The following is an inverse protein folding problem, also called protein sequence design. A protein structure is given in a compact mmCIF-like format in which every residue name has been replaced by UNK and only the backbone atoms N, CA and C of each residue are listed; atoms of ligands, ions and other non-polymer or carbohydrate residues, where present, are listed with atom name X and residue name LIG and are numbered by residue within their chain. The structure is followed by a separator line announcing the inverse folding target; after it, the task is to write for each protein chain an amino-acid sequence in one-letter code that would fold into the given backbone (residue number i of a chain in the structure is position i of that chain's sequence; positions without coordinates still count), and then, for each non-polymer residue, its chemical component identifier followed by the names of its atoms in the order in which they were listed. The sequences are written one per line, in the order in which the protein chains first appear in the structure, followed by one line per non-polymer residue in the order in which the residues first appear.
data_IF_801973315857
#
_entry.id   IF_801973315857
#
_cell.length_a   1.000
_cell.length_b   1.000
_cell.length_c   1.000
_cell.angle_alpha   90.00
_cell.angle_beta   90.00
_cell.angle_gamma   90.00
#
_symmetry.space_group_name_H-M   'P 1'
#
loop_
_entity.id
_entity.type
_entity.pdbx_description
1 polymer ?
#
# COMPACT_ATOMS: atom_id res chain seq x y z
N UNK A 1 -2.64 15.08 -9.86
CA UNK A 1 -3.42 14.29 -9.47
C UNK A 1 -3.58 13.21 -10.81
N UNK A 2 -3.81 12.17 -11.00
CA UNK A 2 -3.69 11.37 -12.46
C UNK A 2 -5.00 11.27 -12.75
N UNK A 3 -6.25 10.88 -11.79
CA UNK A 3 -7.22 11.22 -11.76
C UNK A 3 -7.43 9.42 -11.55
N UNK A 4 -7.11 8.30 -11.16
CA UNK A 4 -6.85 6.84 -10.81
C UNK A 4 -7.65 6.76 -9.74
N UNK A 5 -8.27 5.74 -9.89
CA UNK A 5 -9.06 5.33 -8.68
C UNK A 5 -8.00 4.04 -7.79
N UNK A 6 -7.67 4.11 -6.72
CA UNK A 6 -7.17 2.95 -5.86
C UNK A 6 -7.70 1.23 -6.03
N UNK A 7 -6.89 0.23 -6.83
CA UNK A 7 -7.74 -1.36 -5.87
C UNK A 7 -7.28 -1.71 -5.35
N UNK A 8 -5.68 -1.32 -4.50
CA UNK A 8 -5.34 -2.30 -3.19
C UNK A 8 -4.31 -1.67 -3.04
N UNK A 9 -3.41 -2.02 -2.02
CA UNK A 9 -2.22 -1.66 -1.54
C UNK A 9 -1.49 -3.08 -1.84
N UNK A 10 -0.23 -3.59 -1.99
CA UNK A 10 0.19 -4.78 -2.34
C UNK A 10 1.23 -5.20 -1.29
N UNK A 11 1.71 -4.09 -1.33
CA UNK A 11 3.29 -3.80 -0.54
C UNK A 11 3.95 -2.57 0.27
N UNK A 12 4.62 -3.00 0.89
CA UNK A 12 5.65 -1.77 1.45
C UNK A 12 6.87 -2.12 1.53
N UNK A 13 7.26 -0.99 0.99
CA UNK A 13 9.02 -1.28 0.90
C UNK A 13 9.68 0.14 1.99
N UNK A 14 10.79 -0.29 2.17
CA UNK A 14 11.93 1.09 2.51
C UNK A 14 12.65 1.33 1.75
N UNK A 15 12.82 2.23 1.03
CA UNK A 15 14.10 2.63 -0.05
C UNK A 15 14.99 3.69 1.08
N UNK A 16 15.96 4.19 0.06
CA UNK A 16 17.42 4.51 0.18
C UNK A 16 17.02 5.96 1.39
N UNK A 17 17.25 5.96 2.50
CA UNK A 17 16.62 6.77 3.40
C UNK A 17 16.05 6.37 4.62
N UNK A 18 15.50 5.52 4.55
CA UNK A 18 14.80 4.75 5.56
C UNK A 18 13.24 5.32 4.95
N UNK A 19 12.90 5.89 4.15
CA UNK A 19 11.68 6.50 3.36
C UNK A 19 10.92 4.86 2.99
N UNK A 20 9.46 4.82 3.86
CA UNK A 20 8.41 3.97 3.48
C UNK A 20 7.80 4.13 1.96
N UNK A 21 7.32 3.27 1.23
CA UNK A 21 7.04 3.29 -0.18
C UNK A 21 5.87 2.24 -0.03
N UNK A 22 4.93 3.04 -0.74
CA UNK A 22 3.54 1.65 -0.89
C UNK A 22 3.62 1.41 -2.21
N UNK A 23 3.50 -0.26 -2.85
CA UNK A 23 3.07 -0.51 -3.84
C UNK A 23 1.40 -0.61 -4.29
N UNK A 24 1.38 0.57 -5.17
CA UNK A 24 0.05 0.83 -4.98
C UNK A 24 -0.80 0.39 -6.51
N UNK A 25 -1.38 -0.54 -6.44
CA UNK A 25 -2.47 -0.69 -7.49
C UNK A 25 -3.52 -0.23 -8.08
N UNK A 26 -3.27 0.81 -8.86
CA UNK A 26 -4.59 1.58 -9.40
C UNK A 26 -5.88 0.50 -10.41
N UNK A 27 -6.99 1.17 -10.72
CA UNK A 27 -8.07 0.68 -11.68
C UNK A 27 -7.56 0.75 -12.64
N UNK A 28 -7.32 -0.43 -13.80
CA UNK A 28 -6.97 0.20 -14.86
C UNK A 28 -8.41 0.05 -16.08
N UNK A 29 -8.42 0.80 -16.49
CA UNK A 29 -9.54 0.75 -17.58
C UNK A 29 -9.93 0.03 -18.48
N UNK A 30 -8.27 -1.01 -18.55
CA UNK A 30 -8.09 -2.03 -19.73
C UNK A 30 -7.74 -3.16 -18.62
N UNK A 31 -8.19 -4.45 -19.26
CA UNK A 31 -8.05 -5.67 -18.28
C UNK A 31 -6.45 -6.33 -18.44
N UNK A 32 -5.71 -5.64 -19.36
CA UNK A 32 -4.60 -6.10 -19.93
C UNK A 32 -3.45 -5.15 -19.59
N UNK A 33 -4.17 -3.97 -18.80
CA UNK A 33 -2.77 -2.86 -18.29
C UNK A 33 -2.69 -2.73 -16.43
N UNK A 34 -1.39 -3.88 -15.92
CA UNK A 34 -1.35 -3.76 -14.68
C UNK A 34 -0.96 -2.07 -14.41
N UNK A 35 -1.42 -1.61 -13.95
CA UNK A 35 -1.34 -0.27 -13.01
C UNK A 35 -1.15 0.30 -11.71
N UNK A 36 0.50 -0.18 -12.00
CA UNK A 36 1.20 -0.47 -10.53
C UNK A 36 2.24 0.66 -10.30
N UNK A 37 2.16 1.49 -8.83
CA UNK A 37 3.36 2.44 -8.83
C UNK A 37 3.54 2.15 -7.19
N UNK A 38 4.79 2.60 -7.14
CA UNK A 38 5.45 3.18 -5.77
C UNK A 38 5.40 4.24 -5.63
N UNK A 39 4.62 5.26 -4.56
CA UNK A 39 4.59 5.88 -3.80
C UNK A 39 4.82 6.05 -2.67
N UNK A 40 5.67 7.64 -2.13
CA UNK A 40 6.07 7.78 -1.20
C UNK A 40 5.00 7.45 0.25
N UNK A 41 5.33 6.82 1.25
CA UNK A 41 4.27 7.01 2.67
C UNK A 41 3.44 8.21 3.00
N UNK A 42 3.96 9.42 2.36
CA UNK A 42 2.97 10.71 2.86
C UNK A 42 1.69 10.71 1.75
N UNK A 43 2.08 10.32 0.55
CA UNK A 43 1.39 10.48 -0.43
C UNK A 43 0.54 9.63 -0.32
N UNK A 44 0.62 8.30 0.06
CA UNK A 44 -0.07 6.95 0.48
C UNK A 44 -1.60 7.33 1.77
N UNK A 45 -0.50 7.90 2.58
CA UNK A 45 -1.74 8.28 3.82
C UNK A 45 -2.48 9.84 3.36
N UNK A 46 -2.29 10.17 2.49
CA UNK A 46 -2.98 11.66 2.29
C UNK A 46 -3.96 11.00 1.40
N UNK A 47 -3.94 10.29 0.05
CA UNK A 47 -4.64 9.73 -0.74
C UNK A 47 -5.69 8.00 -0.93
N UNK A 48 -4.76 7.33 0.13
CA UNK A 48 -5.16 6.33 0.37
C UNK A 48 -5.43 5.29 1.39
N UNK A 49 -5.95 6.12 2.90
CA UNK A 49 -6.24 6.37 3.73
C UNK A 49 -6.98 4.38 4.07
N UNK A 50 -7.58 4.44 3.62
CA UNK A 50 -8.59 3.78 3.79
C UNK A 50 -8.03 2.10 3.65
N UNK A 51 -7.46 2.45 2.40
CA UNK A 51 -6.60 0.93 1.24
C UNK A 51 -5.32 1.01 2.55
N UNK A 52 -4.73 1.97 2.87
CA UNK A 52 -3.79 1.58 4.05
C UNK A 52 -4.29 0.67 4.98
N UNK A 53 -5.38 1.34 5.49
CA UNK A 53 -5.93 0.56 7.36
C UNK A 53 -6.07 -0.80 6.25
N UNK A 54 -6.75 -1.06 5.37
CA UNK A 54 -7.04 -2.39 4.57
C UNK A 54 -5.95 -3.24 4.52
N UNK A 55 -4.49 -2.48 4.25
CA UNK A 55 -3.61 -3.15 3.77
C UNK A 55 -3.16 -3.68 5.12
N UNK A 56 -3.06 -2.87 6.15
CA UNK A 56 -2.52 -3.36 7.56
C UNK A 56 -3.31 -4.38 7.99
N UNK A 57 -4.88 -4.00 8.15
CA UNK A 57 -6.00 -4.87 8.85
C UNK A 57 -5.59 -6.45 8.48
N UNK A 58 -5.01 -6.28 6.67
CA UNK A 58 -4.79 -8.19 6.30
C UNK A 58 -3.83 -8.55 6.92
N UNK A 59 -2.34 -7.74 7.96
CA UNK A 59 -1.30 -8.26 7.89
C UNK A 59 -0.77 -8.15 9.08
N UNK A 60 -2.36 -7.74 9.98
CA UNK A 60 -1.64 -8.01 11.83
C UNK A 60 -1.67 -9.37 12.06
N UNK A 61 -0.33 -9.46 12.56
CA UNK A 61 0.02 -10.96 13.47
C UNK A 61 0.16 -10.64 14.71
N UNK A 62 -0.50 -11.05 15.60
CA UNK A 62 -0.37 -10.97 16.96
C UNK A 62 0.62 -12.00 17.51
N UNK A 63 1.75 -10.82 18.06
CA UNK A 63 3.08 -12.35 18.91
C UNK A 63 2.10 -12.42 20.11
N UNK A 64 1.77 -13.76 20.07
CA UNK A 64 1.85 -14.58 21.19
C UNK A 64 3.07 -14.45 22.03
N UNK A 65 3.30 -13.47 22.96
CA UNK A 65 4.25 -13.45 24.15
C UNK A 65 4.19 -14.81 24.40
N UNK A 66 5.13 -15.41 24.03
CA UNK A 66 5.41 -17.04 24.43
C UNK A 66 6.30 -16.51 26.04
N UNK A 67 5.80 -16.16 26.92
CA UNK A 67 6.44 -16.34 28.25
C UNK A 67 6.70 -17.95 28.27
N UNK A 68 8.11 -18.15 28.52
CA UNK A 68 8.97 -19.23 29.04
C UNK A 68 9.30 -18.52 30.47
#
# INVERSE_FOLDING_TARGET
EKGYEVQAILGINRTKGDQLHYLVHYKSPTIFDDNMELIPSTIAKQYCEDELIQFYETRIAWNDRQTD
#
